data_IF_723011430373
#
_entry.id   IF_723011430373
#
_cell.length_a   1.000
_cell.length_b   1.000
_cell.length_c   1.000
_cell.angle_alpha   90.00
_cell.angle_beta   90.00
_cell.angle_gamma   90.00
#
_symmetry.space_group_name_H-M   'P 1'
#
loop_
_entity.id
_entity.type
_entity.pdbx_description
1 polymer ?
#
# COMPACT_ATOMS: atom_id res chain seq x y z
N UNK A 1 21.20 36.40 63.12
CA UNK A 1 22.23 35.76 61.82
C UNK A 1 21.43 34.44 61.43
N UNK A 2 20.77 33.23 62.26
CA UNK A 2 20.44 32.18 62.14
C UNK A 2 18.78 32.29 60.73
N UNK A 3 18.24 32.86 61.29
CA UNK A 3 16.73 32.91 60.24
C UNK A 3 16.59 33.14 58.75
N UNK A 4 18.15 33.96 58.52
CA UNK A 4 17.91 33.91 57.38
C UNK A 4 18.76 32.38 56.26
N UNK A 5 19.10 31.82 57.08
CA UNK A 5 19.73 30.30 56.49
C UNK A 5 18.25 29.28 56.54
N UNK A 6 17.35 29.84 57.27
CA UNK A 6 15.90 28.53 56.84
C UNK A 6 14.99 29.14 55.75
N UNK A 7 15.31 30.21 55.40
CA UNK A 7 14.55 30.76 54.48
C UNK A 7 14.74 30.38 52.65
N UNK A 8 16.58 30.35 52.75
CA UNK A 8 17.31 29.70 51.56
C UNK A 8 16.85 28.46 51.53
N UNK A 9 16.50 27.86 52.27
CA UNK A 9 16.58 26.03 52.18
C UNK A 9 14.95 25.83 51.58
N UNK A 10 13.72 26.58 52.20
CA UNK A 10 12.42 26.40 51.65
C UNK A 10 12.44 26.59 50.08
N UNK A 11 12.83 27.55 49.32
CA UNK A 11 12.84 27.69 47.92
C UNK A 11 13.86 26.87 47.62
N UNK A 12 14.72 26.78 47.73
CA UNK A 12 14.96 25.05 47.03
C UNK A 12 14.18 23.67 46.92
N UNK A 13 13.32 23.60 48.21
CA UNK A 13 12.86 22.01 48.44
C UNK A 13 11.47 22.70 47.89
N UNK A 14 10.68 23.70 47.18
CA UNK A 14 10.11 23.81 46.40
C UNK A 14 9.83 23.95 44.98
N UNK A 15 11.37 24.28 44.66
CA UNK A 15 11.87 24.42 43.02
C UNK A 15 11.93 22.94 42.79
N UNK A 16 11.93 21.66 43.56
CA UNK A 16 12.28 20.37 42.91
C UNK A 16 10.99 19.80 42.03
N UNK A 17 9.67 19.53 43.19
CA UNK A 17 8.53 19.24 42.59
C UNK A 17 8.28 19.63 41.32
N UNK A 18 8.49 21.57 41.17
CA UNK A 18 8.13 22.54 40.17
C UNK A 18 8.67 21.60 39.12
N UNK A 19 9.88 21.37 39.03
CA UNK A 19 10.80 21.09 38.11
C UNK A 19 10.79 19.71 37.08
N UNK A 20 9.76 18.50 38.39
CA UNK A 20 9.16 17.45 37.74
C UNK A 20 7.82 17.36 37.58
N UNK A 21 7.12 17.94 37.52
CA UNK A 21 5.89 18.72 37.19
C UNK A 21 5.85 19.54 35.83
N UNK A 22 6.95 20.16 35.63
CA UNK A 22 7.38 20.49 34.25
C UNK A 22 7.37 19.51 33.21
N UNK A 23 8.44 18.68 33.93
CA UNK A 23 9.16 17.70 32.98
C UNK A 23 8.12 16.71 32.48
N UNK A 24 7.47 15.95 33.15
CA UNK A 24 5.97 15.02 32.80
C UNK A 24 5.07 15.81 31.86
N UNK A 25 4.94 17.65 32.40
CA UNK A 25 4.26 18.00 31.26
C UNK A 25 4.53 18.14 29.81
N UNK A 26 5.89 17.96 29.96
CA UNK A 26 6.98 18.12 28.25
C UNK A 26 6.48 17.17 27.91
N UNK A 27 6.90 15.94 28.86
CA UNK A 27 7.62 14.02 28.14
C UNK A 27 5.41 13.88 28.03
N UNK A 28 4.34 14.25 28.73
CA UNK A 28 3.25 14.01 28.03
C UNK A 28 2.88 14.64 26.27
N UNK A 29 3.49 16.15 26.41
CA UNK A 29 3.07 16.40 25.15
C UNK A 29 3.48 16.11 24.01
N UNK A 30 5.20 15.53 24.21
CA UNK A 30 5.61 15.01 23.36
C UNK A 30 5.22 13.34 22.86
N UNK A 31 4.53 12.62 24.01
CA UNK A 31 4.53 11.62 23.49
C UNK A 31 2.87 11.75 23.13
N UNK A 32 1.80 12.67 23.21
CA UNK A 32 0.60 13.17 22.57
C UNK A 32 1.08 13.29 21.12
N UNK A 33 2.39 14.09 20.86
CA UNK A 33 2.61 14.64 19.68
C UNK A 33 2.89 13.31 18.41
N UNK A 34 3.47 12.60 19.29
CA UNK A 34 3.80 11.33 18.64
C UNK A 34 2.46 10.26 18.15
N UNK A 35 1.96 9.85 19.06
CA UNK A 35 0.59 9.32 19.00
C UNK A 35 -0.42 9.58 18.03
N UNK A 36 -0.15 11.18 17.52
CA UNK A 36 -1.02 11.80 16.31
C UNK A 36 -0.19 11.45 15.19
N UNK A 37 0.83 12.01 15.24
CA UNK A 37 2.05 11.47 13.65
C UNK A 37 1.95 10.28 13.47
N UNK A 38 2.23 9.39 14.35
CA UNK A 38 2.44 7.35 13.95
C UNK A 38 1.90 6.68 13.12
N UNK A 39 0.30 7.07 13.98
CA UNK A 39 -0.71 6.10 12.85
C UNK A 39 -0.51 7.00 10.91
N UNK A 40 -0.10 8.19 10.68
CA UNK A 40 -0.45 8.76 9.55
C UNK A 40 0.93 8.11 8.86
N UNK A 41 1.97 7.99 9.65
CA UNK A 41 3.28 7.72 9.07
C UNK A 41 3.55 5.74 8.60
N UNK A 42 2.63 5.51 9.38
CA UNK A 42 2.60 3.57 9.36
C UNK A 42 1.68 3.23 7.81
N UNK A 43 0.30 4.17 8.03
CA UNK A 43 0.15 4.15 6.96
C UNK A 43 0.09 4.33 5.76
N UNK A 44 1.27 5.29 5.34
CA UNK A 44 1.98 6.00 4.43
C UNK A 44 3.25 4.86 3.90
N UNK A 45 3.61 3.92 4.43
CA UNK A 45 4.69 3.16 4.61
C UNK A 45 4.18 1.81 3.96
N UNK A 46 2.88 1.80 4.33
CA UNK A 46 2.00 0.67 4.05
C UNK A 46 1.89 0.80 2.54
N UNK A 47 1.15 1.92 2.44
CA UNK A 47 1.08 2.02 0.58
C UNK A 47 2.11 1.94 -0.12
N UNK A 48 3.17 2.33 0.35
CA UNK A 48 4.57 2.15 -0.62
C UNK A 48 4.65 0.85 -0.49
N UNK A 49 4.77 0.30 0.48
CA UNK A 49 4.71 -1.51 -0.12
C UNK A 49 4.02 -2.06 -1.20
N UNK A 50 2.69 -1.38 -0.96
CA UNK A 50 1.72 -2.20 -2.00
C UNK A 50 2.18 -1.61 -3.02
N UNK A 51 2.32 -0.24 -3.77
CA UNK A 51 2.73 0.93 -4.53
C UNK A 51 4.17 -0.51 -5.34
N UNK A 52 4.87 -0.24 -4.39
CA UNK A 52 6.37 -0.97 -5.18
C UNK A 52 6.02 -2.20 -5.90
N UNK A 53 5.27 -2.69 -5.07
CA UNK A 53 5.30 -4.49 -6.04
C UNK A 53 4.11 -4.56 -6.97
N UNK A 54 3.14 -3.23 -7.04
CA UNK A 54 2.32 -3.24 -8.23
C UNK A 54 3.37 -2.85 -9.01
N UNK A 55 4.16 -1.55 -9.00
CA UNK A 55 5.20 -0.73 -9.72
C UNK A 55 6.14 -1.87 -10.58
N UNK A 56 6.79 -3.22 -9.68
CA UNK A 56 7.57 -4.16 -10.38
C UNK A 56 6.48 -4.74 -11.39
N UNK A 57 5.34 -5.07 -11.08
CA UNK A 57 4.85 -5.53 -12.33
C UNK A 57 4.23 -4.95 -13.28
N UNK A 58 4.02 -3.30 -13.22
CA UNK A 58 3.96 -3.03 -14.13
C UNK A 58 5.27 -2.67 -14.94
N UNK A 59 5.73 -1.96 -14.32
CA UNK A 59 7.15 -2.25 -14.93
C UNK A 59 7.34 -3.48 -15.80
N UNK A 60 7.64 -4.28 -15.49
CA UNK A 60 8.31 -5.65 -16.30
C UNK A 60 6.91 -6.12 -17.31
N UNK A 61 5.59 -5.52 -16.93
CA UNK A 61 4.87 -5.95 -18.07
C UNK A 61 4.42 -4.69 -19.13
N UNK A 62 5.61 -3.46 -19.13
CA UNK A 62 5.36 -2.96 -19.89
C UNK A 62 6.55 -2.98 -20.93
N UNK A 63 7.69 -3.58 -19.88
CA UNK A 63 9.01 -4.01 -20.81
C UNK A 63 8.84 -5.36 -21.86
N UNK A 64 7.81 -6.14 -21.27
CA UNK A 64 7.21 -7.38 -22.10
C UNK A 64 6.38 -6.54 -23.35
N UNK A 65 5.49 -5.79 -22.89
CA UNK A 65 4.58 -4.98 -24.13
C UNK A 65 5.43 -4.59 -25.17
N UNK A 66 6.59 -3.88 -25.05
CA UNK A 66 7.31 -3.10 -25.66
C UNK A 66 8.51 -3.68 -26.66
N UNK A 67 9.32 -4.83 -26.20
CA UNK A 67 10.16 -5.71 -26.20
C UNK A 67 10.01 -7.09 -26.67
N UNK A 68 9.11 -7.72 -26.12
CA UNK A 68 8.77 -9.21 -26.38
C UNK A 68 7.73 -9.82 -27.38
N UNK A 69 8.13 -10.51 -27.81
CA UNK A 69 7.19 -11.69 -28.80
C UNK A 69 6.61 -12.23 -27.64
N UNK A 70 5.24 -12.45 -28.84
CA UNK A 70 4.08 -13.38 -28.36
C UNK A 70 4.26 -14.91 -27.80
N UNK A 71 4.00 -15.01 -26.70
CA UNK A 71 4.66 -16.43 -25.83
C UNK A 71 5.80 -15.95 -24.94
N UNK A 72 6.31 -15.04 -24.80
CA UNK A 72 7.00 -14.63 -23.88
C UNK A 72 6.70 -14.23 -22.42
N UNK A 73 7.75 -15.10 -21.70
CA UNK A 73 7.30 -15.34 -20.23
C UNK A 73 8.04 -14.59 -18.92
N UNK A 74 7.88 -14.10 -18.13
CA UNK A 74 8.71 -13.45 -16.87
C UNK A 74 7.85 -13.77 -15.75
N UNK A 75 8.80 -14.58 -15.18
CA UNK A 75 8.36 -15.04 -13.29
C UNK A 75 8.87 -14.24 -12.62
N UNK A 76 8.04 -13.51 -11.35
CA UNK A 76 8.02 -12.47 -10.32
C UNK A 76 7.59 -13.24 -8.92
N UNK A 77 8.82 -12.57 -8.37
CA UNK A 77 8.02 -13.29 -6.49
C UNK A 77 7.48 -12.00 -6.09
N UNK A 78 6.27 -11.80 -5.89
CA UNK A 78 5.43 -10.42 -5.12
C UNK A 78 5.31 -10.71 -4.03
N UNK A 79 5.07 -9.95 -2.99
CA UNK A 79 4.80 -10.40 -1.70
C UNK A 79 3.57 -9.30 -1.53
N UNK A 80 1.96 -9.13 -1.21
CA UNK A 80 1.31 -8.31 -0.76
C UNK A 80 1.23 -8.33 0.71
N UNK A 81 1.67 -7.14 1.04
CA UNK A 81 1.48 -6.97 3.03
C UNK A 81 0.06 -7.45 3.10
N UNK A 82 -0.15 -7.68 4.24
CA UNK A 82 -1.70 -7.87 5.50
C UNK A 82 -2.71 -6.72 4.90
N UNK A 83 -1.88 -5.95 5.30
CA UNK A 83 -2.81 -4.27 4.98
C UNK A 83 -3.53 -4.27 3.30
N UNK A 84 -3.32 -5.22 2.39
CA UNK A 84 -3.86 -5.05 1.25
C UNK A 84 -4.92 -6.07 1.34
N UNK A 85 -6.43 -5.36 1.04
CA UNK A 85 -7.53 -6.85 1.03
C UNK A 85 -7.84 -7.28 -0.52
N UNK A 86 -7.66 -6.34 -1.47
CA UNK A 86 -7.43 -7.32 -2.90
C UNK A 86 -6.72 -6.16 -3.71
N UNK A 87 -6.30 -6.91 -4.82
CA UNK A 87 -5.92 -6.21 -6.32
C UNK A 87 -6.34 -7.21 -7.18
N UNK A 88 -6.95 -6.01 -8.51
CA UNK A 88 -7.50 -6.64 -9.70
C UNK A 88 -6.61 -5.75 -10.89
N UNK A 89 -6.03 -6.78 -11.70
CA UNK A 89 -5.67 -6.51 -12.99
C UNK A 89 -6.79 -6.72 -13.82
N UNK A 90 -6.93 -5.38 -14.94
CA UNK A 90 -7.81 -5.67 -16.08
C UNK A 90 -9.04 -5.09 -16.02
N UNK A 91 -9.38 -4.68 -15.12
CA UNK A 91 -10.66 -4.12 -14.63
C UNK A 91 -10.73 -2.59 -13.75
N UNK A 92 -11.79 -1.53 -14.02
CA UNK A 92 -12.02 -0.48 -13.34
C UNK A 92 -12.79 -0.86 -11.66
N UNK A 93 -12.19 -0.23 -10.73
CA UNK A 93 -13.03 -0.46 -9.35
C UNK A 93 -14.44 0.18 -9.34
N UNK A 94 -15.20 -0.80 -9.02
CA UNK A 94 -16.53 -0.62 -8.35
C UNK A 94 -16.85 0.92 -7.86
N UNK A 95 -18.20 1.27 -7.37
CA UNK A 95 -18.27 2.36 -6.73
C UNK A 95 -18.49 1.72 -5.25
N UNK A 96 -18.53 0.71 -4.68
CA UNK A 96 -18.45 -0.06 -3.54
C UNK A 96 -16.95 -0.82 -3.25
N UNK A 97 -16.33 -0.93 -2.08
CA UNK A 97 -14.86 -1.38 -2.22
C UNK A 97 -14.97 -3.30 -1.82
N UNK A 98 -16.20 -3.81 -2.14
CA UNK A 98 -16.66 -4.89 -2.24
C UNK A 98 -15.70 -5.83 -3.34
N UNK A 99 -15.15 -6.76 -3.17
CA UNK A 99 -14.85 -7.92 -4.13
C UNK A 99 -15.36 -8.09 -5.49
N UNK A 100 -15.21 -8.13 -6.72
CA UNK A 100 -15.89 -8.10 -7.32
C UNK A 100 -16.65 -9.60 -7.88
N UNK A 101 -17.43 -10.03 -7.49
CA UNK A 101 -17.79 -11.31 -7.58
C UNK A 101 -17.99 -11.86 -9.49
N UNK A 102 -18.30 -11.28 -10.36
CA UNK A 102 -18.27 -11.49 -11.22
C UNK A 102 -16.75 -11.18 -12.46
N UNK A 103 -15.74 -11.77 -12.62
CA UNK A 103 -14.54 -11.74 -13.20
C UNK A 103 -14.82 -11.32 -14.70
N UNK A 104 -15.77 -11.60 -15.20
CA UNK A 104 -15.95 -11.15 -16.62
C UNK A 104 -15.05 -10.22 -17.06
N UNK A 105 -13.91 -10.44 -18.02
CA UNK A 105 -12.79 -9.40 -18.42
C UNK A 105 -13.96 -8.61 -19.42
N UNK A 106 -13.56 -7.40 -19.57
CA UNK A 106 -14.05 -6.26 -20.46
C UNK A 106 -13.08 -5.46 -21.28
N UNK A 107 -12.74 -5.67 -22.17
CA UNK A 107 -11.71 -4.94 -22.98
C UNK A 107 -11.40 -3.52 -22.92
N UNK A 108 -12.21 -2.36 -22.86
CA UNK A 108 -12.36 -1.39 -22.35
C UNK A 108 -11.80 -1.00 -20.91
N UNK A 109 -12.01 -1.79 -20.30
CA UNK A 109 -11.26 -1.47 -18.57
C UNK A 109 -9.93 -2.38 -18.65
N UNK A 110 -10.04 -3.51 -19.17
CA UNK A 110 -8.40 -4.27 -19.16
C UNK A 110 -7.14 -3.73 -19.09
N UNK A 111 -6.69 -2.14 -19.48
CA UNK A 111 -6.04 -1.95 -19.28
C UNK A 111 -5.23 -0.79 -17.68
N UNK A 112 -6.41 -0.89 -17.21
CA UNK A 112 -6.27 -0.59 -15.16
C UNK A 112 -5.94 -1.41 -14.60
N UNK A 113 -5.44 -1.21 -13.63
CA UNK A 113 -5.89 -1.86 -12.36
C UNK A 113 -5.94 -1.44 -11.28
N UNK A 114 -6.41 -2.21 -10.45
CA UNK A 114 -6.93 -1.29 -8.66
C UNK A 114 -6.70 -2.03 -7.45
N UNK A 115 -6.55 -1.76 -6.33
CA UNK A 115 -6.16 -1.82 -5.34
C UNK A 115 -7.57 -1.70 -3.70
N UNK A 116 -7.59 -2.83 -3.52
CA UNK A 116 -8.29 -2.54 -2.26
C UNK A 116 -7.53 -2.73 -0.83
N UNK A 117 -7.54 -1.72 0.17
CA UNK A 117 -6.88 -1.67 1.56
C UNK A 117 -7.73 -2.36 2.24
N UNK A 118 -7.18 -2.73 3.41
CA UNK A 118 -8.08 -3.41 4.77
C UNK A 118 -9.21 -2.58 4.88
N UNK A 119 -8.32 -1.16 5.03
CA UNK A 119 -9.36 0.35 5.55
C UNK A 119 -10.77 0.53 4.50
N UNK A 120 -10.75 0.08 3.36
CA UNK A 120 -11.61 -0.01 2.77
C UNK A 120 -11.07 1.62 1.27
N UNK A 121 -9.96 1.95 1.37
CA UNK A 121 -9.06 3.12 0.46
C UNK A 121 -8.94 2.32 -0.85
N UNK A 122 -9.64 2.75 -1.95
CA UNK A 122 -8.77 2.25 -3.19
C UNK A 122 -8.38 3.14 -3.84
N UNK A 123 -7.58 2.51 -4.44
CA UNK A 123 -6.70 3.21 -5.40
C UNK A 123 -6.23 2.73 -6.75
N UNK A 124 -6.30 3.21 -8.01
CA UNK A 124 -6.07 2.92 -9.10
C UNK A 124 -4.99 3.51 -10.00
N UNK A 125 -4.89 2.82 -11.19
CA UNK A 125 -3.77 2.90 -12.05
C UNK A 125 -4.36 2.42 -13.40
N UNK A 126 -4.28 3.88 -14.28
CA UNK A 126 -4.34 3.40 -15.90
C UNK A 126 -2.81 2.79 -16.29
N UNK A 127 -2.91 2.02 -17.37
CA UNK A 127 -1.77 1.74 -18.11
C UNK A 127 -1.83 1.72 -19.64
N UNK A 128 -0.68 1.55 -20.26
CA UNK A 128 -0.94 1.07 -21.64
C UNK A 128 -0.87 -0.09 -22.03
N UNK A 129 -1.01 -1.02 -21.02
CA UNK A 129 -0.94 -2.54 -21.29
C UNK A 129 -2.15 -3.29 -20.42
N UNK A 130 -2.76 -3.90 -21.33
CA UNK A 130 -4.15 -4.86 -20.97
C UNK A 130 -3.73 -6.11 -20.49
N UNK A 131 -4.31 -6.28 -19.49
CA UNK A 131 -4.10 -7.51 -18.38
C UNK A 131 -5.41 -8.57 -18.11
N UNK A 132 -5.31 -9.82 -18.39
CA UNK A 132 -6.05 -11.04 -18.28
C UNK A 132 -5.78 -12.11 -17.33
N UNK A 133 -6.64 -13.07 -17.09
CA UNK A 133 -6.73 -14.37 -16.72
C UNK A 133 -5.88 -15.00 -17.74
N UNK A 134 -5.61 -16.34 -17.41
CA UNK A 134 -4.27 -16.75 -18.52
C UNK A 134 -5.40 -17.59 -19.62
N UNK A 135 -6.75 -17.79 -19.19
CA UNK A 135 -7.75 -17.94 -20.32
C UNK A 135 -8.47 -16.40 -21.21
N UNK A 136 -7.50 -15.49 -20.75
CA UNK A 136 -8.39 -14.51 -21.37
C UNK A 136 -9.85 -14.24 -21.37
N UNK A 137 -10.59 -14.82 -20.60
CA UNK A 137 -12.15 -14.82 -20.17
C UNK A 137 -12.39 -13.06 -19.33
N UNK A 138 -11.15 -13.79 -18.25
CA UNK A 138 -11.45 -13.06 -17.03
C UNK A 138 -10.32 -12.10 -16.71
N UNK A 139 -10.92 -11.11 -15.62
CA UNK A 139 -9.76 -9.97 -15.22
C UNK A 139 -8.71 -10.73 -13.54
N UNK A 140 -7.62 -10.84 -13.50
CA UNK A 140 -7.21 -11.17 -12.11
C UNK A 140 -7.30 -10.63 -10.70
N UNK A 141 -7.51 -11.40 -9.98
CA UNK A 141 -7.56 -10.79 -8.32
C UNK A 141 -6.65 -11.80 -7.58
N UNK A 142 -5.99 -10.91 -6.65
CA UNK A 142 -4.35 -11.48 -5.85
C UNK A 142 -5.32 -10.75 -4.59
N UNK A 143 -4.84 -11.60 -3.36
CA UNK A 143 -5.15 -11.18 -1.99
C UNK A 143 -3.60 -10.32 -1.35
N UNK A 144 -3.53 -10.56 -0.15
CA UNK A 144 -2.19 -10.36 0.73
C UNK A 144 -1.68 -11.94 0.72
N UNK A 145 -0.37 -12.04 0.75
CA UNK A 145 0.25 -12.99 0.73
C UNK A 145 1.40 -12.69 0.04
N UNK A 146 2.32 -14.31 -0.20
CA UNK A 146 3.13 -14.21 -1.67
C UNK A 146 2.80 -15.07 -2.66
N UNK A 147 3.29 -14.13 -3.66
CA UNK A 147 3.28 -15.43 -5.06
C UNK A 147 3.87 -15.42 -5.72
N UNK A 148 4.30 -16.62 -6.59
CA UNK A 148 5.13 -16.69 -7.86
C UNK A 148 3.90 -16.72 -9.13
N UNK A 149 3.90 -15.31 -9.79
CA UNK A 149 3.16 -14.91 -10.78
C UNK A 149 3.77 -15.03 -11.86
N UNK A 150 3.19 -16.01 -12.63
CA UNK A 150 4.27 -15.90 -14.32
C UNK A 150 3.21 -14.31 -15.07
N UNK A 151 4.22 -13.72 -15.82
CA UNK A 151 3.83 -13.16 -16.87
C UNK A 151 3.52 -13.62 -18.25
N UNK A 152 2.71 -13.62 -18.89
CA UNK A 152 2.75 -14.60 -20.27
C UNK A 152 2.07 -13.47 -21.47
N UNK A 153 2.87 -12.81 -22.70
CA UNK A 153 2.11 -12.01 -23.79
C UNK A 153 1.90 -12.53 -24.32
N UNK A 154 0.17 -12.81 -24.75
CA UNK A 154 -0.72 -13.20 -25.71
C UNK A 154 -1.48 -12.76 -26.29
N UNK A 155 -1.93 -13.14 -27.59
CA UNK A 155 -2.66 -12.32 -28.35
C UNK A 155 -4.53 -12.85 -28.25
N UNK A 156 -5.24 -12.02 -28.87
CA UNK A 156 -6.58 -12.16 -28.63
C UNK A 156 -7.17 -11.13 -29.40
N UNK A 157 -8.12 -11.95 -30.72
CA UNK A 157 -8.63 -11.16 -31.68
C UNK A 157 -7.79 -9.42 -32.19
N UNK A 158 -6.19 -9.80 -32.29
CA UNK A 158 -5.62 -8.71 -32.85
C UNK A 158 -5.06 -7.86 -31.42
N UNK A 159 -6.13 -8.08 -30.29
CA UNK A 159 -5.13 -7.03 -28.98
C UNK A 159 -4.26 -8.17 -28.42
N UNK A 160 -3.43 -7.25 -27.54
CA UNK A 160 -1.89 -7.73 -27.35
C UNK A 160 -2.57 -8.00 -25.44
N UNK A 161 -2.38 -9.06 -24.77
CA UNK A 161 -2.79 -9.23 -23.32
C UNK A 161 -1.24 -9.62 -22.45
N UNK A 162 -1.15 -8.98 -21.45
CA UNK A 162 -0.35 -9.61 -20.09
C UNK A 162 -1.09 -10.18 -19.36
N UNK A 163 -1.00 -12.05 -19.51
CA UNK A 163 -1.62 -12.96 -19.27
C UNK A 163 -0.64 -13.33 -17.84
N UNK A 164 -1.61 -13.78 -16.47
CA UNK A 164 -1.47 -14.07 -15.10
C UNK A 164 -1.90 -15.52 -15.12
N UNK A 165 -0.71 -16.20 -14.99
CA UNK A 165 -0.91 -18.04 -14.24
C UNK A 165 0.10 -18.29 -13.02
#
# INVERSE_FOLDING_TARGET
MFLRRIIKNRSAVLAQPFRLVVVLFIASAIIFLFSLILPALLADTQFQEIDKEIDTILLESASMYEYAYEGSHVTLYVNFPATLRYIVFGSLPAATSVEPVNRTLDENTSNNCYYVTSDGTIRSFHTSNRFSSYNMTEFCVFHSGTYKITLELRQKEGQTYVTFS
#
